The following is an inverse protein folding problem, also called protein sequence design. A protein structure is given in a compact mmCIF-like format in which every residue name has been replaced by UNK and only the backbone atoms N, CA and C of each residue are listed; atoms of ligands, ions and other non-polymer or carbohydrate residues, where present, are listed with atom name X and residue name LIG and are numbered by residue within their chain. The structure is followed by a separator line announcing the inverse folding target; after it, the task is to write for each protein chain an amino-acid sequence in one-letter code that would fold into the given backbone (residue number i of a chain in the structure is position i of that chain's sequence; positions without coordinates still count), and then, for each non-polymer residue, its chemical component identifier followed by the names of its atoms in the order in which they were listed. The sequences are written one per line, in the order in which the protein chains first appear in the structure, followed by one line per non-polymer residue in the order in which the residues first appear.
data_IF_503501509523
#
_entry.id   IF_503501509523
#
_cell.length_a   1.000
_cell.length_b   1.000
_cell.length_c   1.000
_cell.angle_alpha   90.00
_cell.angle_beta   90.00
_cell.angle_gamma   90.00
#
_symmetry.space_group_name_H-M   'P 1'
#
loop_
_entity.id
_entity.type
_entity.pdbx_description
1 polymer ?
#
# COMPACT_ATOMS: atom_id res chain seq x y z
N UNK A 1 -2.20 -15.90 0.41
CA UNK A 1 -3.01 -15.38 1.67
C UNK A 1 -3.45 -13.65 1.29
N UNK A 2 -4.91 -13.82 1.61
CA UNK A 2 -5.28 -12.52 1.12
C UNK A 2 -4.60 -11.23 2.33
N UNK A 3 -4.37 -9.99 1.51
CA UNK A 3 -3.48 -8.99 2.33
C UNK A 3 -5.22 -8.35 2.83
N UNK A 4 -5.32 -8.66 4.08
CA UNK A 4 -6.55 -7.91 4.56
C UNK A 4 -5.99 -6.52 5.74
N UNK A 5 -6.70 -5.65 5.89
CA UNK A 5 -6.22 -4.40 6.41
C UNK A 5 -6.96 -4.71 8.21
N UNK A 6 -6.07 -5.20 9.34
CA UNK A 6 -6.26 -5.12 10.68
C UNK A 6 -6.86 -4.37 10.93
N UNK A 7 -7.39 -3.92 12.10
CA UNK A 7 -7.81 -2.40 12.62
C UNK A 7 -7.88 -3.10 14.51
N UNK A 8 -6.47 -3.36 14.50
CA UNK A 8 -5.68 -3.34 15.92
C UNK A 8 -5.53 -2.64 17.02
N UNK A 9 -5.85 -1.49 16.45
CA UNK A 9 -5.83 -0.04 17.29
C UNK A 9 -4.61 0.74 16.68
N UNK A 10 -3.24 -0.52 16.63
CA UNK A 10 -2.05 -0.08 15.57
C UNK A 10 -2.01 0.29 14.53
N UNK A 11 -1.96 1.61 13.93
CA UNK A 11 -2.14 1.49 12.47
C UNK A 11 -0.53 1.38 11.95
N UNK A 12 0.69 1.32 12.56
CA UNK A 12 2.08 1.07 12.03
C UNK A 12 1.89 -0.61 11.78
N UNK A 13 1.87 -1.21 12.95
CA UNK A 13 1.66 -2.92 12.81
C UNK A 13 1.18 -3.43 11.78
N UNK A 14 -0.30 -2.79 11.80
CA UNK A 14 -1.15 -3.28 10.83
C UNK A 14 -0.65 -3.29 9.06
N UNK A 15 -0.30 -1.43 8.96
CA UNK A 15 0.07 -1.49 7.38
C UNK A 15 1.68 -2.49 7.25
N UNK A 16 2.16 -2.85 8.72
CA UNK A 16 3.48 -3.43 8.40
C UNK A 16 3.04 -4.88 8.04
N UNK A 17 1.83 -5.50 8.51
CA UNK A 17 1.41 -6.92 8.66
C UNK A 17 0.86 -6.72 6.91
N UNK A 18 0.22 -5.98 6.35
CA UNK A 18 -0.57 -5.46 5.24
C UNK A 18 0.03 -5.62 4.21
N UNK A 19 1.32 -4.87 3.96
CA UNK A 19 2.29 -4.62 3.13
C UNK A 19 3.34 -5.92 3.08
N UNK A 20 3.58 -6.25 4.34
CA UNK A 20 4.30 -8.05 4.01
C UNK A 20 3.03 -9.09 3.36
N UNK A 21 2.12 -8.97 3.70
CA UNK A 21 1.35 -9.94 2.83
C UNK A 21 1.29 -9.72 1.17
N UNK A 22 1.17 -8.50 0.94
CA UNK A 22 1.80 -7.76 -0.47
C UNK A 22 2.72 -8.09 -0.99
N UNK A 23 3.57 -8.48 -0.14
CA UNK A 23 5.42 -7.96 -0.78
C UNK A 23 5.55 -9.86 -1.18
N UNK A 24 4.91 -10.87 0.10
CA UNK A 24 4.73 -12.03 0.12
C UNK A 24 4.02 -12.38 -1.77
N UNK A 25 2.72 -11.59 -1.97
CA UNK A 25 2.10 -11.78 -3.08
C UNK A 25 3.75 -11.70 -4.68
N UNK A 26 3.56 -10.79 -4.34
CA UNK A 26 4.81 -9.84 -5.09
C UNK A 26 6.08 -11.26 -5.71
N UNK A 27 6.18 -12.21 -4.55
CA UNK A 27 7.61 -12.29 -4.25
C UNK A 27 7.21 -14.06 -4.43
N UNK A 28 7.97 -14.80 -5.45
CA UNK A 28 9.24 -13.79 -6.40
C UNK A 28 8.47 -13.37 -7.77
N UNK A 29 9.24 -12.62 -7.94
CA UNK A 29 8.34 -11.74 -9.27
C UNK A 29 7.81 -13.02 -10.56
N UNK A 30 9.18 -13.54 -10.86
CA UNK A 30 8.95 -14.54 -12.06
C UNK A 30 7.71 -15.44 -11.79
N UNK A 31 7.08 -15.60 -10.86
CA UNK A 31 6.17 -17.24 -10.15
C UNK A 31 5.06 -16.37 -9.61
N UNK A 32 5.15 -14.82 -9.37
CA UNK A 32 3.77 -14.22 -9.07
C UNK A 32 2.34 -13.94 -10.30
N UNK A 33 1.49 -14.51 -10.17
CA UNK A 33 0.45 -14.70 -10.90
C UNK A 33 -0.21 -12.65 -11.31
N UNK A 34 0.25 -12.10 -10.01
CA UNK A 34 -0.14 -10.75 -10.03
C UNK A 34 0.63 -10.06 -10.45
N UNK A 35 2.18 -10.08 -10.33
CA UNK A 35 3.01 -9.74 -11.25
C UNK A 35 3.09 -9.74 -12.96
N UNK A 36 2.82 -11.40 -12.94
CA UNK A 36 2.34 -11.29 -14.42
C UNK A 36 1.19 -10.59 -14.76
N UNK A 37 0.01 -10.40 -14.36
CA UNK A 37 -1.17 -9.87 -14.65
C UNK A 37 -1.32 -8.27 -14.96
N UNK A 38 -0.04 -8.08 -14.14
CA UNK A 38 0.31 -6.06 -14.12
C UNK A 38 0.79 -5.81 -15.35
N UNK A 39 2.22 -6.62 -15.69
CA UNK A 39 2.99 -6.73 -16.44
C UNK A 39 2.03 -6.54 -18.63
N UNK A 40 0.99 -7.71 -18.34
CA UNK A 40 0.51 -7.66 -19.07
C UNK A 40 -0.21 -6.51 -19.66
N UNK A 41 -1.15 -6.15 -18.48
CA UNK A 41 -1.95 -4.57 -18.23
C UNK A 41 -1.02 -3.50 -19.02
N UNK A 42 0.06 -3.89 -18.69
CA UNK A 42 0.84 -2.65 -18.76
C UNK A 42 0.76 -2.48 -21.26
N UNK A 43 0.47 -3.40 -21.69
CA UNK A 43 -0.19 -3.43 -23.19
C UNK A 43 -0.86 -3.87 -23.77
N UNK A 44 -1.90 -4.42 -22.82
CA UNK A 44 -3.47 -4.56 -22.96
C UNK A 44 -3.90 -3.61 -22.35
N UNK A 45 -4.78 -2.40 -22.91
CA UNK A 45 -5.57 -1.52 -22.47
C UNK A 45 -7.05 -2.07 -21.74
N UNK A 46 -7.66 -3.01 -22.53
CA UNK A 46 -9.05 -3.64 -21.78
C UNK A 46 -8.57 -4.77 -20.65
N UNK A 47 -7.45 -5.32 -20.41
CA UNK A 47 -7.10 -6.16 -19.46
C UNK A 47 -6.55 -4.92 -18.47
N UNK A 48 -5.85 -3.40 -18.49
CA UNK A 48 -5.75 -3.13 -17.62
C UNK A 48 -6.72 -2.22 -16.74
N UNK A 49 -7.86 -1.85 -17.95
CA UNK A 49 -9.24 -1.82 -17.18
C UNK A 49 -10.07 -3.08 -16.60
N UNK A 50 -10.10 -3.55 -16.69
CA UNK A 50 -10.58 -4.81 -15.95
C UNK A 50 -10.00 -5.55 -14.80
N UNK A 51 -8.50 -5.00 -14.97
CA UNK A 51 -7.84 -5.46 -13.71
C UNK A 51 -8.06 -4.48 -12.39
N UNK A 52 -8.35 -3.08 -13.20
CA UNK A 52 -8.51 -2.00 -12.43
C UNK A 52 -9.69 -1.88 -11.51
N UNK A 53 -10.87 -2.02 -12.43
CA UNK A 53 -11.82 -2.39 -11.97
C UNK A 53 -12.49 -3.18 -10.39
N UNK A 54 -11.82 -4.58 -11.13
CA UNK A 54 -12.26 -5.59 -10.43
C UNK A 54 -11.43 -5.72 -9.06
N UNK A 55 -10.02 -5.48 -9.47
CA UNK A 55 -8.33 -5.52 -8.15
C UNK A 55 -8.44 -4.78 -7.67
N UNK A 56 -8.30 -3.77 -8.74
CA UNK A 56 -7.43 -2.54 -7.66
C UNK A 56 -8.26 -1.43 -6.97
N UNK A 57 -9.50 -1.29 -7.63
CA UNK A 57 -10.55 -0.31 -6.67
C UNK A 57 -10.66 -0.74 -5.74
N UNK A 58 -11.32 -2.25 -5.40
CA UNK A 58 -11.50 -2.76 -4.59
C UNK A 58 -10.94 -2.64 -3.72
N UNK A 59 -9.26 -3.23 -3.97
CA UNK A 59 -8.33 -2.30 -2.80
C UNK A 59 -7.87 -1.65 -2.45
N UNK A 60 -7.88 -0.19 -3.21
CA UNK A 60 -7.79 1.19 -2.79
C UNK A 60 -8.93 1.24 -2.31
N UNK A 61 -10.13 1.05 -2.50
CA UNK A 61 -11.45 1.58 -1.14
C UNK A 61 -11.10 1.04 0.20
N UNK A 62 -10.64 -0.41 0.51
CA UNK A 62 -10.70 -1.31 1.46
C UNK A 62 -9.03 -0.33 2.53
N UNK A 63 -8.22 0.08 1.49
CA UNK A 63 -6.79 1.23 2.00
C UNK A 63 -7.67 2.47 3.02
N UNK A 64 -8.21 3.09 1.89
CA UNK A 64 -8.99 4.29 2.03
C UNK A 64 -10.16 4.30 3.40
N UNK A 65 -10.89 2.71 3.41
CA UNK A 65 -11.25 2.68 4.40
C UNK A 65 -10.39 2.43 5.75
N UNK A 66 -9.79 1.54 6.30
CA UNK A 66 -8.78 1.53 7.10
C UNK A 66 -8.24 2.81 7.54
N UNK A 67 -7.71 3.73 6.48
CA UNK A 67 -7.08 4.99 6.63
C UNK A 67 -7.89 5.96 6.94
N UNK A 68 -9.16 6.40 6.88
CA UNK A 68 -10.66 6.95 7.28
C UNK A 68 -10.30 6.83 8.96
N UNK A 69 -10.62 5.70 9.13
CA UNK A 69 -10.50 5.31 10.69
C UNK A 69 -9.51 5.61 11.18
N UNK A 70 -8.44 5.81 10.96
CA UNK A 70 -6.96 6.07 11.17
C UNK A 70 -7.37 7.73 11.94
N UNK A 71 -7.75 8.69 10.73
CA UNK A 71 -8.19 9.65 10.81
C UNK A 71 -9.13 10.39 11.92
N UNK A 72 -10.21 9.46 12.00
CA UNK A 72 -10.89 9.39 13.29
C UNK A 72 -10.65 9.24 14.75
N UNK A 73 -9.37 8.18 14.59
CA UNK A 73 -8.61 7.69 15.96
C UNK A 73 -7.61 8.44 15.93
N UNK A 74 -7.34 10.18 15.33
CA UNK A 74 -6.12 11.05 15.33
C UNK A 74 -4.56 10.27 14.57
N UNK A 75 -4.39 9.50 14.37
CA UNK A 75 -3.41 8.70 14.30
C UNK A 75 -2.95 8.83 12.13
N UNK A 76 -3.48 9.47 11.63
CA UNK A 76 -3.57 10.19 10.44
C UNK A 76 -3.76 11.55 10.39
N UNK A 77 -3.36 12.97 10.26
CA UNK A 77 -4.16 14.05 9.66
C UNK A 77 -5.69 14.01 9.20
N UNK A 78 -6.53 14.51 9.30
CA UNK A 78 -7.92 14.58 9.24
C UNK A 78 -7.70 15.37 8.22
N UNK A 79 -7.03 16.10 7.19
CA UNK A 79 -7.31 16.52 5.90
C UNK A 79 -6.05 15.72 5.21
N UNK A 80 -5.38 14.76 5.40
CA UNK A 80 -4.54 13.91 4.75
C UNK A 80 -5.42 13.37 3.71
N UNK A 81 -4.92 13.64 2.12
CA UNK A 81 -5.10 13.30 0.80
C UNK A 81 -4.83 11.71 1.18
N UNK A 82 -6.26 10.90 1.10
CA UNK A 82 -5.90 9.25 0.91
C UNK A 82 -6.14 8.76 -0.44
N UNK A 83 -6.00 9.75 -1.45
CA UNK A 83 -5.38 9.12 -2.81
C UNK A 83 -4.11 9.16 -2.58
N UNK A 84 -3.50 9.98 -2.42
CA UNK A 84 -1.82 10.49 -2.07
C UNK A 84 -1.35 9.42 -1.08
N UNK A 85 -2.16 9.08 -0.59
CA UNK A 85 -1.87 7.75 0.70
C UNK A 85 -1.22 6.95 0.00
N UNK A 86 -2.34 6.07 -0.78
CA UNK A 86 -2.13 4.78 -1.25
C UNK A 86 -0.32 4.75 -2.24
N UNK A 87 -0.50 5.83 -2.70
CA UNK A 87 0.79 6.06 -3.88
C UNK A 87 1.84 6.65 -2.50
N UNK A 88 2.28 6.76 -1.44
CA UNK A 88 3.18 6.38 -0.41
C UNK A 88 3.31 5.65 0.16
N UNK A 89 2.46 4.54 0.42
CA UNK A 89 2.34 3.29 1.01
C UNK A 89 3.24 2.22 -0.18
N UNK A 90 2.22 2.01 -1.35
CA UNK A 90 2.45 1.36 -2.27
C UNK A 90 3.23 1.02 -3.84
N UNK A 91 3.47 2.70 -3.88
CA UNK A 91 4.52 3.20 -5.22
C UNK A 91 5.80 2.53 -4.62
N UNK A 92 6.64 2.87 -3.37
CA UNK A 92 7.90 2.27 -3.17
C UNK A 92 8.15 1.04 -3.20
N UNK A 93 7.27 -0.04 -3.23
CA UNK A 93 6.84 -1.62 -3.52
C UNK A 93 7.12 -1.99 -4.96
N UNK A 94 6.23 -1.08 -5.77
CA UNK A 94 6.15 -1.01 -7.49
C UNK A 94 7.78 -0.73 -7.80
N UNK A 95 7.84 0.47 -7.28
CA UNK A 95 9.44 0.75 -7.80
C UNK A 95 10.11 -0.04 -7.41
N UNK A 96 10.34 -0.55 -6.39
CA UNK A 96 11.29 -1.69 -6.47
C UNK A 96 10.89 -2.85 -7.02
N UNK A 97 9.90 -3.50 -7.53
CA UNK A 97 9.26 -4.33 -8.18
C UNK A 97 9.99 -4.29 -9.85
N UNK A 98 9.27 -3.55 -10.31
CA UNK A 98 9.56 -2.49 -11.64
C UNK A 98 11.47 -3.02 -11.87
N UNK A 99 11.93 -2.30 -11.03
CA UNK A 99 13.53 -2.32 -11.85
C UNK A 99 14.37 -3.03 -11.08
N UNK A 100 13.51 -3.96 -10.36
CA UNK A 100 14.63 -5.29 -9.56
C UNK A 100 15.37 -4.91 -8.55
N UNK A 101 15.05 -4.21 -7.70
CA UNK A 101 15.99 -3.38 -6.67
C UNK A 101 16.07 -4.13 -5.24
N UNK A 102 14.92 -5.55 -5.47
CA UNK A 102 14.75 -6.07 -4.05
C UNK A 102 13.59 -5.39 -3.27
N UNK A 103 12.84 -6.33 -3.08
CA UNK A 103 11.87 -5.81 -2.14
C UNK A 103 12.80 -5.51 -0.55
N UNK A 104 11.84 -4.98 0.26
CA UNK A 104 12.46 -4.36 1.54
C UNK A 104 12.14 -5.48 2.33
N UNK A 105 13.31 -5.49 3.02
CA UNK A 105 12.83 -6.94 4.65
C UNK A 105 12.09 -6.01 5.81
N UNK A 106 12.04 -7.14 6.89
CA UNK A 106 11.51 -6.51 7.76
C UNK A 106 11.32 -4.86 8.24
N UNK A 107 12.72 -4.81 8.08
CA UNK A 107 13.14 -3.62 8.92
C UNK A 107 13.23 -2.36 8.16
N UNK A 108 13.51 -1.99 6.92
CA UNK A 108 13.23 -1.26 6.17
C UNK A 108 12.22 -1.22 5.84
N UNK A 109 11.24 -2.02 5.55
CA UNK A 109 9.33 -1.99 5.55
C UNK A 109 8.54 -1.52 6.60
N UNK A 110 9.41 -1.59 7.36
CA UNK A 110 8.90 -0.69 9.13
C UNK A 110 9.24 0.57 9.01
N UNK A 111 10.68 0.64 8.49
CA UNK A 111 10.96 2.37 8.44
C UNK A 111 10.70 3.05 7.01
N UNK A 112 9.72 2.25 6.02
CA UNK A 112 8.81 2.69 5.08
C UNK A 112 7.60 2.80 6.06
N UNK A 113 6.92 2.04 6.41
CA UNK A 113 5.81 2.48 7.04
C UNK A 113 6.00 4.19 8.00
N UNK A 114 6.93 4.14 8.67
CA UNK A 114 6.70 5.01 9.41
C UNK A 114 7.33 6.32 8.92
N UNK A 115 7.62 6.51 7.64
CA UNK A 115 7.92 7.41 7.04
C UNK A 115 6.93 7.69 6.33
N UNK A 116 6.03 7.02 5.47
CA UNK A 116 4.82 7.39 5.19
C UNK A 116 3.78 7.76 6.13
N UNK A 117 3.57 7.19 7.02
CA UNK A 117 2.70 7.72 8.45
C UNK A 117 2.95 9.15 9.11
N UNK A 118 4.56 9.31 8.88
CA UNK A 118 4.82 10.76 9.19
C UNK A 118 4.74 12.00 8.69
N UNK A 119 4.87 11.52 7.52
CA UNK A 119 4.14 12.54 6.17
C UNK A 119 2.69 12.62 6.29
N UNK A 120 1.94 11.75 6.59
CA UNK A 120 0.23 11.61 6.76
C UNK A 120 0.05 11.68 8.21
N UNK A 121 0.73 11.93 8.92
CA UNK A 121 0.15 12.49 10.26
C UNK A 121 0.38 14.33 10.89
N UNK A 122 -0.60 14.70 11.51
CA UNK A 122 -1.27 15.65 11.85
C UNK A 122 0.14 16.96 11.81
N UNK A 123 0.12 17.93 11.12
CA UNK A 123 1.40 18.66 10.90
C UNK A 123 1.00 18.92 12.32
N UNK A 124 2.27 18.84 13.37
CA UNK A 124 2.60 19.78 14.47
C UNK A 124 2.44 21.59 13.97
N UNK A 125 1.76 21.68 14.13
CA UNK A 125 1.55 23.74 13.43
C UNK A 125 2.30 24.18 14.82
N UNK A 126 3.11 24.41 14.37
CA UNK A 126 4.43 25.59 15.32
C UNK A 126 3.74 26.70 16.01
N UNK A 127 3.78 26.27 16.78
CA UNK A 127 3.21 27.37 18.09
C UNK A 127 3.76 28.66 17.34
#
# INVERSE_FOLDING_TARGET
MVADYPDTGDLAADLHTQLTAVIDLLTPPDRSPVVGLIAEALHDPDLAQELRERLIRPRIAQFKERMRQAQLSGQVAADADLDLAVDLVYGPLYHRLVFHLGMPDARELKSLVAYALRALGPTSSAR
#
